data_IF_551856358285
#
_entry.id   IF_551856358285
#
_cell.length_a   1.000
_cell.length_b   1.000
_cell.length_c   1.000
_cell.angle_alpha   90.00
_cell.angle_beta   90.00
_cell.angle_gamma   90.00
#
_symmetry.space_group_name_H-M   'P 1'
#
loop_
_entity.id
_entity.type
_entity.pdbx_description
1 polymer ?
#
# COMPACT_ATOMS: atom_id res chain seq x y z
N UNK A 1 32.34 46.82 3.79
CA UNK A 1 31.82 46.77 2.79
C UNK A 1 30.26 45.87 3.20
N UNK A 2 29.23 46.98 3.84
CA UNK A 2 28.35 46.18 4.32
C UNK A 2 27.13 46.44 3.58
N UNK A 3 26.26 44.96 3.44
CA UNK A 3 25.11 44.90 2.74
C UNK A 3 24.00 44.58 3.37
N UNK A 4 23.25 45.91 2.92
CA UNK A 4 21.89 46.32 3.54
C UNK A 4 21.28 45.10 3.27
N UNK A 5 20.47 44.32 3.58
CA UNK A 5 19.07 43.76 3.15
C UNK A 5 17.56 44.65 3.15
N UNK A 6 17.57 44.97 2.32
CA UNK A 6 15.76 45.17 2.04
C UNK A 6 14.74 44.27 2.51
N UNK A 7 13.83 44.48 3.29
CA UNK A 7 12.52 43.43 3.64
C UNK A 7 11.15 44.11 2.93
N UNK A 8 10.81 43.84 1.48
CA UNK A 8 9.29 44.41 1.27
C UNK A 8 8.19 43.36 1.87
N UNK A 9 7.23 44.78 3.07
CA UNK A 9 6.10 44.12 3.02
C UNK A 9 5.41 44.64 2.12
N UNK A 10 4.40 43.81 1.74
CA UNK A 10 3.29 43.10 0.41
C UNK A 10 2.28 43.15 1.75
N UNK A 11 1.24 44.64 2.18
CA UNK A 11 0.06 44.73 2.82
C UNK A 11 -1.03 44.58 1.49
N UNK A 12 -1.95 43.56 1.96
CA UNK A 12 -2.85 43.50 1.06
C UNK A 12 -4.22 43.89 1.04
N UNK A 13 -4.50 45.82 0.87
CA UNK A 13 -5.97 45.85 1.43
C UNK A 13 -7.22 45.12 0.35
N UNK A 14 -7.89 44.64 1.29
CA UNK A 14 -8.91 43.85 0.64
C UNK A 14 -10.14 45.16 0.58
N UNK A 15 -10.95 45.08 -0.74
CA UNK A 15 -12.33 46.10 -0.54
C UNK A 15 -13.26 45.13 -0.04
N UNK A 16 -14.39 45.36 0.58
CA UNK A 16 -15.43 45.14 1.14
C UNK A 16 -16.66 45.39 -0.05
N UNK A 17 -17.36 44.59 0.14
CA UNK A 17 -18.70 44.81 -1.23
C UNK A 17 -19.91 45.29 0.00
N UNK A 18 -20.41 46.05 -0.84
CA UNK A 18 -21.58 46.73 -0.54
C UNK A 18 -22.54 45.93 -0.61
N UNK A 19 -23.73 45.36 0.60
CA UNK A 19 -24.63 44.51 0.71
C UNK A 19 -25.77 45.93 -0.19
N UNK A 20 -26.62 44.88 -1.19
CA UNK A 20 -27.42 45.55 -1.75
C UNK A 20 -29.10 44.71 -0.96
N UNK A 21 -29.98 45.73 -1.18
CA UNK A 21 -31.63 45.01 -0.55
C UNK A 21 -32.12 44.12 -1.21
N UNK A 22 -32.58 43.55 -1.14
CA UNK A 22 -33.31 41.79 -1.54
C UNK A 22 -34.48 41.99 -2.52
N UNK A 23 -35.04 42.10 -3.30
CA UNK A 23 -36.27 41.93 -4.26
C UNK A 23 -37.23 40.66 -3.66
N UNK A 24 -38.36 40.86 -3.85
CA UNK A 24 -39.10 40.25 -3.60
C UNK A 24 -39.07 38.74 -4.79
N UNK A 25 -39.11 37.67 -4.32
CA UNK A 25 -38.74 36.19 -4.73
C UNK A 25 -39.68 36.02 -5.79
N UNK A 26 -39.75 35.55 -7.34
CA UNK A 26 -41.35 34.77 -7.72
C UNK A 26 -41.57 32.99 -7.92
N UNK A 27 -42.69 33.21 -7.46
CA UNK A 27 -42.85 31.52 -6.80
C UNK A 27 -42.20 30.66 -7.70
N UNK A 28 -41.69 29.83 -7.85
CA UNK A 28 -40.76 28.49 -8.45
C UNK A 28 -42.04 27.30 -8.56
N UNK A 29 -42.42 27.42 -9.86
CA UNK A 29 -43.00 26.33 -10.67
C UNK A 29 -42.32 25.10 -9.93
N UNK A 30 -42.78 23.66 -9.51
CA UNK A 30 -42.56 22.89 -9.28
C UNK A 30 -41.43 21.97 -10.04
N UNK A 31 -40.02 21.61 -9.58
CA UNK A 31 -39.47 20.88 -10.65
C UNK A 31 -39.62 19.29 -10.70
N UNK A 32 -40.53 18.88 -11.34
CA UNK A 32 -40.20 17.47 -11.68
C UNK A 32 -39.10 16.65 -10.86
N UNK A 33 -39.97 15.50 -9.94
CA UNK A 33 -39.14 14.34 -9.53
C UNK A 33 -38.17 13.73 -10.15
N UNK A 34 -36.72 13.87 -10.07
CA UNK A 34 -35.88 13.14 -10.92
C UNK A 34 -36.27 11.65 -10.15
N UNK A 35 -36.35 10.90 -11.68
CA UNK A 35 -36.45 9.48 -11.58
C UNK A 35 -35.41 8.95 -10.75
N UNK A 36 -35.43 7.69 -9.96
CA UNK A 36 -34.53 7.17 -9.27
C UNK A 36 -33.37 6.76 -10.19
N UNK A 37 -32.23 6.49 -9.79
CA UNK A 37 -30.74 6.32 -9.94
C UNK A 37 -31.28 4.88 -10.13
N UNK A 38 -30.88 4.01 -11.53
CA UNK A 38 -30.61 3.07 -11.65
C UNK A 38 -29.49 2.38 -10.36
N UNK A 39 -30.36 1.23 -9.50
CA UNK A 39 -29.51 0.42 -8.76
C UNK A 39 -28.28 0.14 -9.16
N UNK A 40 -26.76 0.21 -8.49
CA UNK A 40 -25.50 -0.02 -9.03
C UNK A 40 -25.76 -1.30 -9.64
N UNK A 41 -25.75 -2.36 -10.65
CA UNK A 41 -24.95 -3.39 -11.05
C UNK A 41 -23.66 -4.04 -10.36
N UNK A 42 -24.40 -5.33 -10.08
CA UNK A 42 -23.89 -6.42 -8.65
C UNK A 42 -22.75 -6.26 -9.88
N UNK A 43 -21.23 -5.79 -9.14
CA UNK A 43 -20.42 -6.34 -9.36
C UNK A 43 -19.86 -7.65 -9.29
N UNK A 44 -19.52 -7.76 -10.89
CA UNK A 44 -19.20 -9.59 -10.72
C UNK A 44 -18.51 -10.18 -9.94
N UNK A 45 -19.21 -11.34 -8.79
CA UNK A 45 -18.68 -12.13 -8.07
C UNK A 45 -17.72 -12.87 -8.38
N UNK A 46 -16.44 -12.38 -8.02
CA UNK A 46 -14.93 -13.23 -8.56
C UNK A 46 -15.71 -15.00 -7.77
N UNK A 47 -15.54 -15.96 -8.64
CA UNK A 47 -16.13 -17.07 -8.42
C UNK A 47 -14.56 -17.78 -7.94
N UNK A 48 -15.20 -17.53 -6.53
CA UNK A 48 -14.12 -17.97 -5.45
C UNK A 48 -13.52 -19.39 -5.37
N UNK A 49 -12.64 -19.90 -5.25
CA UNK A 49 -11.79 -21.08 -5.35
C UNK A 49 -12.91 -21.89 -4.85
N UNK A 50 -13.13 -23.09 -5.44
CA UNK A 50 -13.84 -24.37 -5.31
C UNK A 50 -13.49 -24.89 -3.40
N UNK A 51 -15.34 -25.25 -2.81
CA UNK A 51 -15.10 -25.52 -1.62
C UNK A 51 -14.63 -27.02 -1.63
N UNK A 52 -13.44 -26.78 -0.63
CA UNK A 52 -13.10 -28.11 0.12
C UNK A 52 -11.50 -27.59 0.77
N UNK A 53 -10.99 -26.46 0.44
CA UNK A 53 -9.39 -26.55 1.18
C UNK A 53 -9.65 -25.21 1.92
N UNK A 54 -9.45 -25.36 3.19
CA UNK A 54 -9.20 -24.58 4.28
C UNK A 54 -7.63 -24.55 4.24
N UNK A 55 -7.53 -23.07 3.88
CA UNK A 55 -5.94 -22.54 3.67
C UNK A 55 -6.15 -21.05 2.98
N UNK A 56 -4.58 -20.19 3.43
CA UNK A 56 -4.76 -19.07 3.15
C UNK A 56 -5.01 -18.88 1.73
N UNK A 57 -5.96 -17.82 1.36
CA UNK A 57 -6.50 -17.36 -0.09
C UNK A 57 -5.13 -16.24 -0.66
N UNK A 58 -4.79 -15.81 0.30
CA UNK A 58 -3.61 -14.49 -0.37
C UNK A 58 -2.42 -15.16 0.78
N UNK A 59 -0.98 -14.24 -0.18
CA UNK A 59 -0.25 -14.23 0.05
C UNK A 59 0.58 -13.44 -0.18
N UNK A 60 1.30 -12.81 0.69
CA UNK A 60 2.15 -11.63 0.57
C UNK A 60 3.39 -11.66 0.80
N UNK A 61 4.29 -11.51 0.13
CA UNK A 61 6.20 -11.49 0.03
C UNK A 61 6.71 -10.35 -0.28
N UNK A 62 7.55 -10.23 -0.16
CA UNK A 62 8.67 -9.26 -0.21
C UNK A 62 9.57 -9.49 -1.58
N UNK A 63 9.59 -8.93 -2.56
CA UNK A 63 10.27 -8.98 -4.06
C UNK A 63 11.33 -8.08 -3.93
N UNK A 64 12.04 -8.56 -3.80
CA UNK A 64 13.43 -7.97 -4.00
C UNK A 64 14.49 -8.39 -5.26
N UNK A 65 15.18 -7.03 -5.67
CA UNK A 65 16.27 -7.43 -6.97
C UNK A 65 17.46 -7.40 -6.48
N UNK A 66 18.29 -8.29 -6.54
CA UNK A 66 19.82 -8.64 -5.60
C UNK A 66 20.85 -8.61 -6.99
N UNK A 67 21.76 -7.76 -7.14
CA UNK A 67 22.91 -7.62 -7.84
C UNK A 67 23.43 -8.48 -8.05
N UNK A 68 23.60 -9.30 -6.85
CA UNK A 68 24.69 -10.65 -6.57
C UNK A 68 23.37 -12.10 -7.33
N UNK A 69 22.48 -12.07 -7.58
CA UNK A 69 21.54 -13.25 -7.98
C UNK A 69 21.11 -12.36 -9.75
N UNK A 70 21.49 -11.22 -9.78
CA UNK A 70 21.11 -10.46 -11.15
C UNK A 70 19.83 -10.29 -11.72
N UNK A 71 18.79 -11.41 -10.86
CA UNK A 71 16.97 -11.34 -11.15
C UNK A 71 16.40 -10.85 -9.61
N UNK A 72 15.43 -10.74 -9.82
CA UNK A 72 14.41 -10.88 -9.04
C UNK A 72 14.22 -12.26 -8.06
N UNK A 73 14.19 -11.99 -6.52
CA UNK A 73 13.76 -12.94 -5.66
C UNK A 73 12.55 -12.88 -5.15
N UNK A 74 11.99 -13.32 -4.55
CA UNK A 74 10.60 -13.60 -3.42
C UNK A 74 10.71 -13.72 -1.80
N UNK A 75 10.58 -13.55 -0.74
CA UNK A 75 10.35 -13.77 0.35
C UNK A 75 9.37 -13.76 0.76
N UNK A 76 8.39 -15.04 1.26
CA UNK A 76 6.97 -14.65 1.60
C UNK A 76 7.14 -14.69 3.07
N UNK A 77 6.27 -13.67 3.34
CA UNK A 77 6.05 -12.99 4.59
C UNK A 77 4.57 -12.99 5.21
N UNK A 78 3.97 -13.19 4.58
CA UNK A 78 2.33 -13.63 5.16
C UNK A 78 1.56 -14.35 4.50
N UNK A 79 0.37 -14.93 5.15
CA UNK A 79 -0.40 -15.81 4.40
C UNK A 79 -2.01 -14.98 5.17
N UNK A 80 -2.71 -14.74 4.54
CA UNK A 80 -4.40 -14.50 5.03
C UNK A 80 -5.35 -15.12 4.38
N UNK A 81 -6.33 -14.02 4.32
CA UNK A 81 -7.74 -13.79 3.94
C UNK A 81 -8.88 -14.99 4.51
N UNK A 82 -9.34 -16.30 4.11
CA UNK A 82 -10.64 -16.75 5.08
C UNK A 82 -9.84 -16.81 6.49
N UNK A 83 -8.61 -16.63 6.83
CA UNK A 83 -7.90 -17.00 8.11
C UNK A 83 -7.63 -15.74 8.49
N UNK A 84 -7.20 -15.70 9.94
CA UNK A 84 -6.39 -14.48 10.23
C UNK A 84 -5.16 -14.41 9.87
N UNK A 85 -4.55 -13.34 9.50
CA UNK A 85 -3.18 -12.82 8.98
C UNK A 85 -1.77 -13.60 9.47
N UNK A 86 -1.20 -14.36 9.39
CA UNK A 86 0.14 -15.04 10.18
C UNK A 86 1.39 -14.51 9.42
N UNK A 87 2.25 -14.70 10.18
CA UNK A 87 3.85 -14.60 9.65
C UNK A 87 4.20 -16.13 10.02
N UNK A 88 4.12 -17.18 10.42
CA UNK A 88 4.23 -18.53 10.32
C UNK A 88 5.02 -18.66 9.17
N UNK A 89 5.88 -18.86 8.89
CA UNK A 89 6.63 -19.51 7.95
C UNK A 89 5.75 -21.08 6.98
N UNK A 90 5.61 -21.62 7.78
CA UNK A 90 4.93 -22.77 7.19
C UNK A 90 3.67 -22.39 6.76
N UNK A 91 2.71 -21.55 7.06
CA UNK A 91 1.61 -21.10 6.63
C UNK A 91 2.20 -20.43 5.09
N UNK A 92 2.99 -19.68 5.47
CA UNK A 92 3.47 -18.09 3.76
C UNK A 92 4.30 -19.23 2.70
N UNK A 93 4.67 -20.31 3.23
CA UNK A 93 5.52 -21.41 2.65
C UNK A 93 4.73 -22.78 2.18
N UNK A 94 3.60 -23.24 2.71
CA UNK A 94 2.79 -24.35 2.57
C UNK A 94 2.05 -24.19 1.16
N UNK A 95 1.07 -23.00 0.62
CA UNK A 95 1.05 -22.98 -1.28
C UNK A 95 1.79 -23.51 -2.02
N UNK A 96 3.50 -22.89 -1.80
CA UNK A 96 4.36 -23.07 -2.57
C UNK A 96 4.74 -24.56 -2.37
N UNK A 97 4.58 -25.23 -1.72
CA UNK A 97 4.93 -26.93 -1.75
C UNK A 97 3.98 -27.32 -2.53
N UNK A 98 2.63 -26.67 -2.55
CA UNK A 98 1.30 -27.37 -3.44
C UNK A 98 1.43 -27.30 -5.08
N UNK A 99 2.67 -25.97 -5.27
CA UNK A 99 2.62 -25.72 -6.73
C UNK A 99 3.10 -24.57 -6.82
N UNK A 100 3.14 -24.07 -8.32
CA UNK A 100 3.60 -22.62 -8.17
C UNK A 100 2.71 -21.71 -8.10
N UNK A 101 3.35 -20.76 -7.60
CA UNK A 101 2.14 -19.36 -7.20
C UNK A 101 2.74 -18.08 -8.50
N UNK A 102 2.07 -17.36 -8.64
CA UNK A 102 2.38 -16.25 -9.11
C UNK A 102 2.04 -14.85 -8.26
N UNK A 103 3.55 -14.46 -7.69
CA UNK A 103 2.90 -13.09 -6.96
C UNK A 103 3.29 -12.00 -7.59
N UNK A 104 2.23 -10.91 -8.53
CA UNK A 104 2.44 -9.67 -8.71
C UNK A 104 2.80 -9.08 -7.96
N UNK A 105 3.83 -8.05 -8.65
CA UNK A 105 4.83 -7.05 -8.33
C UNK A 105 4.07 -6.15 -8.33
N UNK A 106 3.69 -5.10 -7.32
CA UNK A 106 3.51 -3.84 -7.40
C UNK A 106 4.71 -2.93 -7.13
N UNK A 107 5.03 -1.57 -7.78
CA UNK A 107 5.99 -0.79 -7.90
C UNK A 107 5.62 -0.02 -6.87
N UNK A 108 6.49 0.73 -7.14
CA UNK A 108 6.61 1.96 -5.98
C UNK A 108 5.39 3.26 -5.73
N UNK A 109 4.70 2.97 -6.33
CA UNK A 109 3.42 3.64 -7.01
C UNK A 109 1.95 2.59 -6.83
N UNK A 110 1.80 1.15 -6.34
CA UNK A 110 0.96 0.84 -6.44
C UNK A 110 0.93 0.22 -7.87
N UNK A 111 0.88 0.45 -8.61
CA UNK A 111 1.06 -0.21 -10.09
C UNK A 111 1.64 -1.36 -10.29
N UNK A 112 1.24 -2.06 -10.61
CA UNK A 112 1.79 -3.75 -11.16
C UNK A 112 2.55 -3.05 -11.87
N UNK A 113 3.82 -3.82 -12.09
CA UNK A 113 5.09 -3.52 -13.01
C UNK A 113 5.47 -5.38 -13.41
N UNK A 114 4.71 -6.65 -13.11
CA UNK A 114 5.17 -7.77 -13.22
C UNK A 114 4.51 -8.74 -12.63
N UNK A 115 4.91 -9.80 -12.87
CA UNK A 115 4.64 -11.19 -11.94
C UNK A 115 6.18 -12.19 -11.48
N UNK A 116 6.23 -12.70 -9.98
CA UNK A 116 6.85 -13.77 -10.18
C UNK A 116 6.02 -14.79 -10.18
N UNK A 117 6.73 -15.95 -11.25
CA UNK A 117 6.40 -17.28 -11.03
C UNK A 117 7.06 -18.20 -10.35
N UNK A 118 6.73 -18.67 -8.85
CA UNK A 118 7.34 -19.26 -8.17
C UNK A 118 7.85 -20.71 -8.82
N UNK A 119 9.10 -21.48 -9.01
CA UNK A 119 9.05 -22.21 -9.39
C UNK A 119 8.71 -23.75 -8.59
N UNK A 120 8.64 -24.97 -9.27
CA UNK A 120 8.25 -26.13 -8.49
C UNK A 120 9.36 -26.94 -7.79
N UNK A 121 10.67 -26.68 -8.23
CA UNK A 121 12.08 -26.78 -7.54
C UNK A 121 12.36 -25.61 -6.83
N UNK A 122 12.11 -24.71 -6.59
CA UNK A 122 12.68 -23.46 -5.86
C UNK A 122 12.76 -23.58 -4.80
N UNK A 123 13.47 -23.60 -4.09
CA UNK A 123 13.89 -24.57 -2.47
C UNK A 123 13.32 -23.14 -1.40
N UNK A 124 12.76 -24.27 -1.13
CA UNK A 124 11.33 -22.94 0.01
C UNK A 124 12.49 -22.21 1.15
N UNK A 125 13.03 -23.34 1.57
CA UNK A 125 14.34 -22.81 2.63
C UNK A 125 15.36 -22.15 2.06
N UNK A 126 15.42 -21.38 1.12
CA UNK A 126 16.77 -20.47 0.83
C UNK A 126 16.65 -19.14 1.48
N UNK A 127 17.57 -18.88 1.88
CA UNK A 127 17.52 -17.59 3.15
C UNK A 127 17.24 -16.45 2.44
N UNK A 128 18.02 -16.68 1.11
CA UNK A 128 18.39 -15.48 0.08
C UNK A 128 16.63 -15.32 -0.87
N UNK A 129 15.80 -16.07 -0.47
CA UNK A 129 14.65 -16.29 -0.70
C UNK A 129 13.81 -17.12 -2.35
N UNK A 130 12.91 -16.82 -2.55
CA UNK A 130 12.15 -18.01 -3.28
C UNK A 130 12.85 -17.31 -4.95
N UNK A 131 13.08 -18.08 -5.73
CA UNK A 131 13.64 -17.72 -7.04
C UNK A 131 12.62 -18.28 -7.90
N UNK A 132 11.97 -17.31 -9.03
CA UNK A 132 11.01 -17.92 -9.96
C UNK A 132 11.18 -17.09 -11.35
N UNK A 133 10.61 -17.41 -12.35
CA UNK A 133 10.33 -16.88 -13.50
C UNK A 133 9.88 -15.49 -13.75
N UNK A 134 10.47 -14.56 -13.85
CA UNK A 134 10.32 -12.83 -13.78
C UNK A 134 9.82 -12.68 -15.60
N UNK A 135 8.72 -12.10 -15.20
CA UNK A 135 7.78 -11.47 -16.36
C UNK A 135 7.62 -10.04 -15.57
N UNK A 136 9.18 -9.42 -16.26
CA UNK A 136 8.06 -7.59 -15.87
C UNK A 136 8.27 -7.57 -17.39
N UNK A 137 7.53 -6.34 -17.34
CA UNK A 137 8.01 -5.18 -18.52
C UNK A 137 9.26 -4.57 -18.40
N UNK A 138 9.72 -4.32 -19.92
CA UNK A 138 11.19 -3.58 -19.89
C UNK A 138 12.05 -2.72 -18.51
N UNK A 139 12.60 -3.09 -17.79
CA UNK A 139 12.62 -2.04 -16.75
C UNK A 139 11.70 -1.81 -15.37
N UNK A 140 10.93 -2.88 -15.02
CA UNK A 140 10.00 -2.74 -14.33
C UNK A 140 10.70 -3.31 -13.44
N UNK A 141 9.83 -3.19 -12.08
CA UNK A 141 10.66 -3.98 -10.76
C UNK A 141 9.46 -3.35 -9.38
N UNK A 142 9.63 -3.36 -8.12
CA UNK A 142 9.43 -3.38 -6.84
C UNK A 142 9.43 -1.63 -6.80
N UNK A 143 11.00 -0.98 -7.17
CA UNK A 143 10.81 0.07 -7.18
C UNK A 143 10.75 0.85 -8.68
N UNK A 144 10.54 0.58 -9.33
CA UNK A 144 10.15 1.23 -10.57
C UNK A 144 8.53 1.85 -10.62
N UNK A 145 8.43 2.91 -11.07
CA UNK A 145 7.42 3.53 -11.52
C UNK A 145 7.07 4.32 -12.90
N UNK A 146 5.79 3.86 -13.66
CA UNK A 146 5.77 4.53 -14.86
C UNK A 146 5.38 5.69 -14.72
N UNK A 147 6.11 6.92 -15.65
CA UNK A 147 5.50 8.30 -16.27
C UNK A 147 4.45 7.83 -16.97
N UNK A 148 4.09 8.95 -17.79
CA UNK A 148 2.55 9.04 -18.34
C UNK A 148 3.58 8.29 -20.21
N UNK A 149 4.36 8.81 -20.25
CA UNK A 149 5.04 8.57 -21.28
C UNK A 149 5.74 7.13 -21.47
N UNK A 150 5.37 6.59 -20.60
CA UNK A 150 5.56 5.21 -20.62
C UNK A 150 7.42 5.05 -20.01
N UNK A 151 7.59 5.95 -19.99
CA UNK A 151 9.28 5.94 -19.29
C UNK A 151 8.61 5.25 -17.91
N UNK A 152 9.43 4.32 -17.67
CA UNK A 152 9.89 3.60 -16.45
C UNK A 152 11.17 4.40 -15.59
N UNK A 153 11.05 4.68 -13.96
CA UNK A 153 12.05 5.39 -13.39
C UNK A 153 12.35 4.65 -12.58
N UNK A 154 13.28 4.33 -11.72
CA UNK A 154 13.47 3.68 -10.38
C UNK A 154 13.24 4.44 -9.42
N UNK A 155 12.40 4.65 -8.14
CA UNK A 155 13.01 5.26 -7.09
C UNK A 155 13.89 5.00 -6.48
N UNK A 156 14.98 6.25 -6.40
CA UNK A 156 16.18 6.12 -5.76
C UNK A 156 15.78 5.30 -4.26
N UNK A 157 15.26 6.25 -3.83
CA UNK A 157 14.50 5.73 -2.10
C UNK A 157 14.62 4.47 -1.75
N UNK A 158 13.42 3.82 -3.04
CA UNK A 158 13.70 2.57 -2.93
C UNK A 158 14.69 1.49 -2.72
N UNK A 159 15.61 1.78 -3.83
CA UNK A 159 17.16 1.08 -4.65
C UNK A 159 18.19 1.50 -3.24
N UNK A 160 17.76 2.81 -2.55
CA UNK A 160 18.68 2.62 -1.44
C UNK A 160 18.25 1.80 -0.16
N UNK A 161 17.02 1.28 -0.05
CA UNK A 161 16.16 0.89 1.01
C UNK A 161 16.40 -0.58 0.45
N UNK A 162 17.24 -0.92 -0.05
CA UNK A 162 17.24 -2.25 -0.79
C UNK A 162 16.86 -2.87 -1.82
N UNK A 163 16.12 -2.04 -2.47
CA UNK A 163 15.35 -2.35 -3.80
C UNK A 163 14.59 -3.53 -3.65
N UNK A 164 13.69 -3.35 -3.03
CA UNK A 164 12.39 -4.43 -2.19
C UNK A 164 11.15 -3.74 -2.46
N UNK A 165 9.65 -4.49 -2.49
CA UNK A 165 8.59 -4.29 -2.90
C UNK A 165 7.60 -5.22 -2.77
N UNK A 166 6.20 -4.66 -2.22
CA UNK A 166 5.29 -6.25 -2.33
C UNK A 166 5.10 -6.67 -3.24
N UNK A 167 4.97 -7.72 -3.09
CA UNK A 167 3.90 -8.53 -4.06
C UNK A 167 3.20 -10.09 -3.61
N UNK A 168 1.98 -9.73 -4.09
CA UNK A 168 0.67 -10.65 -3.83
C UNK A 168 0.16 -12.08 -4.69
N UNK A 169 0.21 -13.14 -4.14
CA UNK A 169 -0.31 -13.94 -5.07
C UNK A 169 -1.64 -14.60 -4.27
N UNK A 170 -2.85 -14.62 -5.31
CA UNK A 170 -3.81 -15.28 -5.04
C UNK A 170 -3.70 -16.91 -4.82
N UNK A 171 -4.04 -17.87 -4.08
CA UNK A 171 -4.10 -19.05 -4.44
C UNK A 171 -5.01 -19.64 -5.28
N UNK A 172 -4.26 -20.52 -6.04
CA UNK A 172 -4.95 -21.14 -7.49
C UNK A 172 -5.34 -20.42 -8.51
N UNK A 173 -4.59 -19.00 -8.65
CA UNK A 173 -5.21 -17.70 -9.78
C UNK A 173 -4.11 -18.39 -10.96
N UNK A 174 -3.66 -19.26 -10.73
CA UNK A 174 -2.60 -19.88 -12.49
C UNK A 174 -3.43 -20.24 -13.61
N UNK A 175 -5.00 -20.56 -12.70
CA UNK A 175 -5.77 -21.42 -13.76
C UNK A 175 -6.13 -20.08 -14.76
N UNK A 176 -6.30 -19.00 -14.33
CA UNK A 176 -6.55 -18.00 -15.35
C UNK A 176 -5.46 -16.47 -15.33
N UNK A 177 -4.79 -17.27 -16.50
CA UNK A 177 -3.37 -16.02 -16.68
C UNK A 177 -3.59 -14.44 -17.14
N UNK A 178 -4.76 -14.82 -18.05
CA UNK A 178 -5.27 -13.49 -17.84
C UNK A 178 -6.03 -12.62 -16.81
N UNK A 179 -6.94 -13.19 -15.95
CA UNK A 179 -7.48 -12.37 -15.17
C UNK A 179 -6.56 -11.84 -14.11
N UNK A 180 -6.82 -10.98 -13.89
CA UNK A 180 -5.43 -10.72 -13.54
C UNK A 180 -6.28 -9.89 -11.81
N UNK A 181 -5.67 -10.60 -10.64
CA UNK A 181 -6.27 -9.71 -9.33
C UNK A 181 -6.35 -8.72 -8.85
N UNK A 182 -7.53 -7.52 -9.15
CA UNK A 182 -7.38 -6.28 -8.74
C UNK A 182 -7.66 -6.55 -7.54
N UNK A 183 -6.32 -6.10 -7.01
CA UNK A 183 -6.14 -5.62 -5.68
C UNK A 183 -5.97 -3.82 -5.70
N UNK A 184 -7.31 -3.53 -4.90
CA UNK A 184 -7.35 -2.08 -4.48
C UNK A 184 -5.98 -1.57 -4.02
N UNK A 185 -5.35 -0.33 -4.02
CA UNK A 185 -4.06 0.10 -3.91
C UNK A 185 -4.14 1.47 -2.67
N UNK A 186 -3.97 1.94 -2.11
CA UNK A 186 -3.94 3.11 -1.45
C UNK A 186 -3.30 3.95 -1.45
N UNK A 187 -3.01 4.97 -1.43
CA UNK A 187 -1.51 5.95 -0.84
C UNK A 187 -1.96 6.59 -0.22
N UNK A 188 -0.53 6.62 0.76
CA UNK A 188 -0.04 7.36 2.52
C UNK A 188 0.37 8.57 1.90
N UNK A 189 0.44 9.11 3.13
CA UNK A 189 1.97 10.12 3.33
C UNK A 189 2.40 10.48 4.54
N UNK A 190 3.54 11.21 4.26
CA UNK A 190 4.10 11.97 5.31
C UNK A 190 4.37 13.10 5.65
N UNK A 191 3.69 13.31 6.96
CA UNK A 191 4.06 14.97 7.29
C UNK A 191 4.17 14.75 9.00
N UNK A 192 4.92 15.69 9.03
CA UNK A 192 5.12 16.20 10.48
C UNK A 192 5.25 15.00 11.40
N UNK A 193 5.81 13.89 10.56
CA UNK A 193 6.20 12.80 11.82
C UNK A 193 5.19 11.69 11.70
N UNK A 194 4.28 11.91 10.74
CA UNK A 194 2.98 11.31 10.91
C UNK A 194 2.41 10.66 9.44
N UNK A 195 2.05 8.98 9.36
CA UNK A 195 1.37 8.35 8.41
C UNK A 195 0.24 9.20 8.25
N UNK A 196 -0.37 9.37 7.24
CA UNK A 196 -1.99 9.96 6.41
C UNK A 196 -2.18 9.39 5.73
N UNK A 197 -3.43 8.49 5.42
CA UNK A 197 -4.31 8.30 4.54
C UNK A 197 -5.31 7.55 4.81
N UNK A 198 -6.37 7.33 3.87
CA UNK A 198 -7.80 6.54 4.09
C UNK A 198 -7.54 4.88 4.28
N UNK A 199 -7.43 4.56 5.50
CA UNK A 199 -7.02 2.86 5.46
C UNK A 199 -7.95 2.06 5.86
N UNK A 200 -9.20 2.62 6.31
CA UNK A 200 -10.59 1.83 6.30
C UNK A 200 -11.88 2.07 5.31
N UNK A 201 -11.18 2.89 4.41
CA UNK A 201 -11.95 3.15 3.20
C UNK A 201 -13.23 3.54 3.13
N UNK A 202 -13.36 4.63 4.25
CA UNK A 202 -14.35 5.54 5.08
C UNK A 202 -14.55 6.75 3.90
N UNK A 203 -13.20 7.14 3.37
CA UNK A 203 -13.12 8.51 2.67
C UNK A 203 -12.63 9.29 3.35
N UNK A 204 -12.79 9.16 4.77
CA UNK A 204 -11.91 10.27 5.44
C UNK A 204 -10.25 9.99 5.55
N UNK A 205 -9.88 10.73 6.18
CA UNK A 205 -7.92 10.17 6.25
C UNK A 205 -7.82 10.30 7.81
N UNK A 206 -7.10 9.25 8.27
CA UNK A 206 -6.72 8.99 9.19
C UNK A 206 -5.23 9.40 9.32
N UNK A 207 -4.58 9.95 10.59
CA UNK A 207 -3.13 9.78 11.19
C UNK A 207 -2.99 8.93 12.05
N UNK A 208 -1.61 8.90 11.46
CA UNK A 208 -0.92 8.05 12.72
C UNK A 208 0.64 8.11 12.61
N UNK A 209 1.29 8.47 14.11
CA UNK A 209 2.26 8.72 14.50
C UNK A 209 3.38 7.93 13.64
N UNK A 210 4.80 8.07 13.42
CA UNK A 210 5.46 7.26 12.96
C UNK A 210 5.88 6.57 14.00
N UNK A 211 6.77 7.26 14.91
CA UNK A 211 6.65 6.76 16.50
C UNK A 211 6.04 5.56 17.08
N UNK A 212 4.82 5.55 16.87
CA UNK A 212 3.93 4.31 16.66
C UNK A 212 4.42 3.12 16.42
N UNK A 213 4.45 2.81 15.42
CA UNK A 213 5.12 1.29 14.63
C UNK A 213 6.48 1.09 15.16
N UNK A 214 6.64 1.90 16.34
CA UNK A 214 8.07 1.12 16.69
C UNK A 214 7.59 0.21 17.76
N UNK A 215 8.28 -1.28 17.50
CA UNK A 215 8.13 -2.08 18.53
C UNK A 215 6.49 -3.04 17.78
N UNK A 216 6.12 -4.28 19.10
CA UNK A 216 5.35 -4.84 18.90
C UNK A 216 3.44 -4.79 18.55
N UNK A 217 3.09 -3.38 19.32
CA UNK A 217 2.18 -3.22 19.60
C UNK A 217 1.13 -2.62 18.05
N UNK A 218 0.11 -2.14 18.81
CA UNK A 218 -0.85 -1.64 17.68
C UNK A 218 -0.29 0.12 17.63
N UNK A 219 -0.95 0.26 16.56
CA UNK A 219 -0.65 1.98 16.23
C UNK A 219 -1.70 2.63 16.40
N UNK A 220 -2.39 3.52 17.61
CA UNK A 220 -3.25 4.61 17.67
C UNK A 220 -3.02 5.49 16.77
N UNK A 221 -4.45 6.22 16.30
CA UNK A 221 -4.26 7.11 15.49
C UNK A 221 -5.18 7.85 15.63
N UNK A 222 -5.50 8.55 14.86
CA UNK A 222 -6.41 10.25 15.03
C UNK A 222 -7.38 10.76 13.86
N UNK A 223 -8.32 11.10 13.80
CA UNK A 223 -8.90 11.70 12.15
C UNK A 223 -7.64 12.93 12.06
N UNK A 224 -7.31 12.64 10.69
CA UNK A 224 -6.63 13.92 10.14
C UNK A 224 -7.75 15.33 9.22
N UNK A 225 -7.24 16.05 10.74
CA UNK A 225 -7.98 17.55 10.05
C UNK A 225 -7.25 18.45 9.16
N UNK A 226 -5.98 18.45 8.62
CA UNK A 226 -5.19 18.78 7.75
C UNK A 226 -5.75 19.38 6.01
N UNK A 227 -4.67 19.96 5.58
CA UNK A 227 -5.07 19.92 4.18
C UNK A 227 -4.77 18.30 3.51
N UNK A 228 -5.82 18.42 2.60
CA UNK A 228 -4.76 16.74 1.85
C UNK A 228 -3.67 16.90 1.35
N UNK A 229 -3.27 15.49 1.05
CA UNK A 229 -1.94 15.40 0.89
C UNK A 229 -1.09 15.59 -0.31
N UNK A 230 0.10 16.73 -0.07
CA UNK A 230 0.35 17.20 -1.35
C UNK A 230 0.99 15.92 -2.44
N UNK A 231 1.54 15.52 -1.70
CA UNK A 231 2.14 14.36 -2.17
C UNK A 231 1.99 12.83 -2.21
N UNK A 232 0.91 12.02 -2.07
CA UNK A 232 0.46 10.70 -2.01
C UNK A 232 0.88 10.16 -2.54
N UNK A 233 1.94 8.59 -1.99
CA UNK A 233 2.34 7.60 -2.54
C UNK A 233 1.83 6.55 -1.75
N UNK A 234 2.46 5.08 -2.51
CA UNK A 234 2.46 3.86 -2.42
C UNK A 234 2.95 3.13 -1.19
N UNK A 235 4.56 3.95 -1.65
CA UNK A 235 5.67 3.09 -0.51
C UNK A 235 6.47 4.55 -0.38
N UNK A 236 6.52 4.79 1.09
CA UNK A 236 7.68 5.80 1.53
C UNK A 236 8.96 4.45 2.25
N UNK A 237 10.40 5.34 2.01
CA UNK A 237 11.29 4.84 2.45
C UNK A 237 12.34 5.60 3.35
N UNK A 238 13.15 4.58 3.97
CA UNK A 238 13.92 5.57 4.74
C UNK A 238 13.43 6.41 5.65
N UNK A 239 12.22 6.70 6.47
CA UNK A 239 11.95 7.58 7.06
C UNK A 239 12.62 7.50 8.53
N UNK A 240 13.54 9.10 8.92
CA UNK A 240 13.68 8.59 10.42
C UNK A 240 13.41 8.77 11.60
N UNK A 241 13.14 7.76 12.37
CA UNK A 241 12.81 8.42 13.72
C UNK A 241 13.82 8.10 14.80
N UNK A 242 14.05 9.04 15.09
CA UNK A 242 15.78 8.77 15.84
C UNK A 242 16.56 8.39 15.16
N UNK A 243 17.28 7.04 15.73
CA UNK A 243 18.06 6.67 14.72
C UNK A 243 17.75 5.39 13.94
N UNK A 244 16.47 4.82 14.01
CA UNK A 244 15.85 3.69 13.67
C UNK A 244 15.33 4.51 12.35
N UNK A 245 15.16 3.00 11.18
CA UNK A 245 14.59 3.50 9.71
C UNK A 245 13.07 2.96 9.65
N UNK A 246 12.21 3.62 9.27
CA UNK A 246 10.98 3.22 8.66
C UNK A 246 10.69 3.00 7.43
N UNK A 247 10.18 2.07 6.61
CA UNK A 247 9.52 2.39 5.28
C UNK A 247 8.43 1.98 5.17
N UNK A 248 7.40 2.34 4.83
CA UNK A 248 6.09 1.73 4.65
C UNK A 248 6.22 1.12 3.21
N UNK A 249 6.10 0.22 2.62
CA UNK A 249 6.23 -0.92 1.37
C UNK A 249 4.87 -0.67 1.18
N UNK A 250 3.59 -0.50 1.10
CA UNK A 250 2.31 -0.24 0.76
C UNK A 250 1.38 -0.52 1.74
N UNK A 251 0.14 0.58 0.73
CA UNK A 251 -1.33 0.37 1.81
C UNK A 251 -2.10 -0.57 0.63
N UNK A 252 -2.60 -1.54 1.13
CA UNK A 252 -3.30 -2.34 -0.44
C UNK A 252 -4.40 -3.03 0.52
N UNK A 253 -5.67 -3.50 -0.20
CA UNK A 253 -6.76 -4.06 0.39
C UNK A 253 -6.48 -5.55 -0.11
N UNK A 254 -5.97 -6.45 1.05
CA UNK A 254 -5.22 -7.66 0.33
C UNK A 254 -6.57 -9.01 1.16
N UNK A 255 -6.83 -8.78 1.74
CA UNK A 255 -8.20 -9.65 1.82
C UNK A 255 -9.72 -8.77 1.51
N UNK A 256 -9.95 -7.79 0.79
CA UNK A 256 -10.66 -7.75 -0.33
C UNK A 256 -12.26 -7.42 0.42
N UNK A 257 -12.16 -6.79 2.07
CA UNK A 257 -13.11 -6.37 2.94
C UNK A 257 -13.42 -4.62 2.29
N UNK A 258 -12.62 -4.35 2.10
CA UNK A 258 -12.46 -2.51 1.55
C UNK A 258 -12.07 -1.81 2.40
N UNK A 259 -11.27 -2.30 3.46
CA UNK A 259 -10.16 -1.65 4.15
C UNK A 259 -8.87 -1.85 3.25
N UNK A 260 -7.52 -1.57 3.89
CA UNK A 260 -6.67 -0.95 3.32
C UNK A 260 -5.29 -1.63 4.41
N UNK A 261 -4.43 -3.04 3.87
CA UNK A 261 -3.65 -3.18 4.80
C UNK A 261 -2.38 -2.51 4.55
N UNK A 262 -2.20 -2.24 5.86
CA UNK A 262 -0.80 -1.02 5.58
C UNK A 262 0.84 -2.61 5.76
N UNK A 263 1.57 -2.24 5.00
CA UNK A 263 2.61 -3.04 5.08
C UNK A 263 3.77 -1.92 5.31
N UNK A 264 4.99 -2.35 6.89
CA UNK A 264 5.65 -1.60 7.07
C UNK A 264 6.78 -2.20 7.71
N UNK A 265 8.28 -1.64 7.24
CA UNK A 265 9.36 -2.88 7.57
C UNK A 265 9.91 -1.66 8.52
N UNK A 266 10.51 -1.80 9.87
CA UNK A 266 10.58 -1.44 10.89
C UNK A 266 12.54 -1.68 11.40
N UNK A 267 13.22 -1.35 10.93
CA UNK A 267 14.65 -1.35 10.78
C UNK A 267 15.46 -0.63 12.43
N UNK A 268 15.53 -1.48 13.38
CA UNK A 268 16.21 -0.91 14.65
C UNK A 268 17.49 -0.36 14.59
N UNK A 269 18.30 0.47 14.96
CA UNK A 269 19.56 1.07 14.94
C UNK A 269 20.34 -0.37 15.13
N UNK A 270 20.93 -0.50 14.20
CA UNK A 270 21.99 -1.96 14.59
C UNK A 270 21.12 -3.76 15.05
N UNK A 271 19.85 -3.37 14.54
CA UNK A 271 19.03 -4.66 14.69
C UNK A 271 18.56 -4.73 13.52
N UNK A 272 17.78 -5.81 13.35
CA UNK A 272 16.88 -7.12 12.56
C UNK A 272 16.10 -5.98 11.39
N UNK A 273 15.72 -5.94 10.18
CA UNK A 273 14.11 -5.27 9.63
C UNK A 273 13.49 -6.06 10.05
N UNK A 274 12.32 -5.71 10.63
CA UNK A 274 11.02 -6.34 10.77
C UNK A 274 9.94 -6.10 9.87
N UNK A 275 9.45 -6.67 9.31
CA UNK A 275 8.28 -6.62 8.38
C UNK A 275 7.01 -7.15 9.34
N UNK A 276 5.82 -5.88 8.87
CA UNK A 276 4.31 -6.11 9.93
C UNK A 276 3.57 -5.85 8.61
N UNK A 277 2.36 -6.76 9.07
CA UNK A 277 0.57 -6.18 8.53
C UNK A 277 -0.10 -5.65 9.83
N UNK A 278 -0.26 -4.30 8.85
CA UNK A 278 -1.47 -3.78 9.80
C UNK A 278 -2.87 -3.56 9.12
N UNK A 279 -3.97 -3.57 10.13
CA UNK A 279 -4.72 -3.94 9.38
C UNK A 279 -6.16 -2.66 10.69
N UNK A 280 -6.80 -2.14 9.82
CA UNK A 280 -7.42 -0.88 10.34
C UNK A 280 -8.63 -1.62 11.25
N UNK A 281 -8.79 -1.22 12.85
CA UNK A 281 -10.06 -1.63 13.77
C UNK A 281 -10.95 -1.19 13.31
N UNK A 282 -11.95 -2.45 13.48
CA UNK A 282 -13.40 -1.89 13.28
C UNK A 282 -14.62 -0.69 14.00
N UNK A 283 -13.35 0.14 15.06
CA UNK A 283 -13.84 0.84 16.17
C UNK A 283 -12.75 2.02 16.53
N UNK A 284 -12.06 2.65 17.50
CA UNK A 284 -11.25 4.21 17.63
C UNK A 284 -10.41 3.66 15.89
N UNK A 285 -10.06 4.98 16.04
CA UNK A 285 -8.91 4.69 14.83
C UNK A 285 -7.65 4.60 15.54
N UNK A 286 -7.41 3.24 14.71
CA UNK A 286 -5.76 2.12 15.58
C UNK A 286 -6.01 1.32 14.42
N UNK A 287 -4.47 0.99 13.79
CA UNK A 287 -4.24 0.07 13.21
C UNK A 287 -3.43 -1.14 14.38
N UNK A 288 -4.36 -2.56 14.11
CA UNK A 288 -3.75 -3.30 14.81
C UNK A 288 -2.73 -4.37 13.62
N UNK A 289 -1.78 -4.54 14.86
CA UNK A 289 -0.76 -5.25 13.84
C UNK A 289 -1.52 -7.01 14.27
N UNK A 290 -1.20 -7.31 12.87
CA UNK A 290 -1.84 -8.80 12.69
C UNK A 290 -0.68 -9.46 12.74
N UNK A 291 0.09 -9.20 11.99
CA UNK A 291 1.73 -10.68 11.82
C UNK A 291 2.66 -9.53 11.82
N UNK A 292 3.84 -10.53 12.15
CA UNK A 292 5.10 -9.50 11.47
C UNK A 292 6.31 -11.16 11.73
N UNK A 293 7.06 -10.55 10.56
CA UNK A 293 8.60 -11.51 10.28
C UNK A 293 9.72 -10.07 10.73
N UNK A 294 10.53 -11.16 10.93
CA UNK A 294 12.30 -10.53 10.96
C UNK A 294 12.72 -10.93 9.96
N UNK A 295 13.74 -10.03 9.25
CA UNK A 295 14.30 -10.22 7.84
C UNK A 295 15.46 -10.12 8.31
#
# INVERSE_FOLDING_TARGET
MERRFAWSVAVVLSCGRSAEPAGPVPASTPTPTPAPAPAPAPAAADAGPAPGTVGPRYLVGETCKSPQLGRPHLFPLFAGGDLAWTAEASAARAPLAEGPQRFQVLGSRGVRHGHILTDVNGVPDDPRGFVGESHYEEGSGPCAYRLPEQVYIIDAGCGDAGNCGISVAIRGDLAHPKKRPDIAVGQVCVVDAHLIGDLDGDGAAESFPLEGFRGPGDVEGVAHRGAPCPHPRFSWYRMRIGADVLDVLGAADLDRDGNLELLVAFTAAGGPRTVAIYTPASGPIRLERRAAVVR
#
